data_IF_014484199258
#
_entry.id   IF_014484199258
#
_cell.length_a   1.000
_cell.length_b   1.000
_cell.length_c   1.000
_cell.angle_alpha   90.00
_cell.angle_beta   90.00
_cell.angle_gamma   90.00
#
_symmetry.space_group_name_H-M   'P 1'
#
loop_
_entity.id
_entity.type
_entity.pdbx_description
1 polymer ?
#
# COMPACT_ATOMS: atom_id res chain seq x y z
N UNK A 1 17.41 8.10 28.11
CA UNK A 1 15.74 8.99 27.95
C UNK A 1 15.72 7.99 26.32
N UNK A 2 14.12 7.58 26.43
CA UNK A 2 13.90 7.65 24.57
C UNK A 2 13.74 8.34 23.89
N UNK A 3 14.76 7.84 22.15
CA UNK A 3 14.47 8.89 21.28
C UNK A 3 13.11 9.32 20.95
N UNK A 4 12.83 10.47 20.39
CA UNK A 4 11.71 11.01 19.87
C UNK A 4 11.75 10.79 18.18
N UNK A 5 10.58 10.12 18.40
CA UNK A 5 10.16 9.96 16.67
C UNK A 5 9.12 10.26 16.25
N UNK A 6 9.60 10.91 15.03
CA UNK A 6 8.11 11.82 14.27
C UNK A 6 7.44 11.15 13.18
N UNK A 7 6.91 9.92 13.01
CA UNK A 7 6.03 10.13 11.53
C UNK A 7 5.05 10.96 10.91
N UNK A 8 5.07 10.98 10.13
CA UNK A 8 4.09 11.82 9.25
C UNK A 8 3.81 10.95 8.03
N UNK A 9 2.48 11.20 7.53
CA UNK A 9 1.79 10.44 6.06
C UNK A 9 0.16 11.28 6.24
N UNK A 10 -0.22 11.10 5.03
CA UNK A 10 -1.62 11.79 4.75
C UNK A 10 -2.62 11.05 5.38
N UNK A 11 -2.19 10.23 5.75
CA UNK A 11 -3.77 9.32 6.11
C UNK A 11 -3.63 7.75 6.45
N UNK A 12 -4.32 7.21 6.83
CA UNK A 12 -3.76 5.46 7.22
C UNK A 12 -4.93 4.96 6.54
N UNK A 13 -5.19 5.05 5.07
CA UNK A 13 -6.11 4.61 4.07
C UNK A 13 -5.90 3.09 3.67
N UNK A 14 -6.11 2.26 2.82
CA UNK A 14 -5.66 0.81 2.47
C UNK A 14 -5.01 1.28 1.41
N UNK A 15 -3.18 1.75 1.52
CA UNK A 15 -2.77 1.67 0.54
C UNK A 15 -1.28 0.73 0.62
N UNK A 16 -0.17 0.78 0.00
CA UNK A 16 1.19 0.38 0.48
C UNK A 16 1.92 0.86 1.48
N UNK A 17 1.90 1.92 0.94
CA UNK A 17 2.62 3.11 1.91
C UNK A 17 2.39 3.25 3.36
N UNK A 18 0.81 3.14 3.38
CA UNK A 18 0.13 3.33 4.91
C UNK A 18 0.61 1.96 5.41
N UNK A 19 0.08 0.71 4.68
CA UNK A 19 0.80 -0.63 5.24
C UNK A 19 1.77 -0.87 5.67
N UNK A 20 2.86 -0.09 4.70
CA UNK A 20 4.23 -0.63 5.39
C UNK A 20 4.42 -0.17 6.51
N UNK A 21 4.04 1.71 7.08
CA UNK A 21 4.25 2.34 7.90
C UNK A 21 3.65 1.41 9.03
N UNK A 22 2.12 0.83 8.82
CA UNK A 22 1.42 0.37 10.10
C UNK A 22 1.93 -0.80 10.84
N UNK A 23 2.99 -1.93 9.84
CA UNK A 23 3.97 -2.87 10.01
C UNK A 23 4.87 -2.43 10.62
N UNK A 24 5.88 -1.60 10.37
CA UNK A 24 6.61 -0.73 10.84
C UNK A 24 6.33 -0.50 12.69
N UNK A 25 5.30 0.29 12.61
CA UNK A 25 4.99 0.77 14.13
C UNK A 25 4.09 -0.80 14.81
N UNK A 26 3.93 -1.46 14.96
CA UNK A 26 3.69 -2.29 14.79
C UNK A 26 4.86 -3.13 15.70
N UNK A 27 6.27 -2.74 14.72
CA UNK A 27 7.71 -3.96 14.99
C UNK A 27 8.80 -3.17 16.34
N UNK A 28 8.37 -1.89 16.24
CA UNK A 28 9.15 -0.86 17.07
C UNK A 28 9.32 -0.85 18.22
N UNK A 29 10.34 -1.17 19.10
CA UNK A 29 10.63 -1.53 20.46
C UNK A 29 10.58 0.02 21.28
N UNK A 30 9.02 0.10 21.64
CA UNK A 30 8.77 1.36 22.29
C UNK A 30 9.47 1.20 23.76
N UNK A 31 10.39 0.36 24.52
CA UNK A 31 10.96 0.38 25.36
C UNK A 31 12.35 2.24 25.30
N UNK A 32 12.76 1.46 23.85
CA UNK A 32 14.11 2.51 23.49
C UNK A 32 13.10 3.93 23.06
N UNK A 33 11.81 3.88 21.73
CA UNK A 33 11.61 4.91 21.07
C UNK A 33 10.00 5.67 22.00
N UNK A 34 10.08 6.88 21.92
CA UNK A 34 8.27 7.51 22.43
C UNK A 34 8.03 8.12 20.78
N UNK A 35 7.42 7.47 20.03
CA UNK A 35 6.86 7.85 18.61
C UNK A 35 5.45 8.47 18.75
N UNK A 36 5.69 9.96 18.15
CA UNK A 36 4.27 10.71 17.13
C UNK A 36 3.80 10.39 16.19
N UNK A 37 2.44 9.93 15.62
CA UNK A 37 2.24 10.02 14.61
C UNK A 37 1.21 11.27 13.89
N UNK A 38 2.05 11.99 12.82
CA UNK A 38 1.41 12.92 12.70
C UNK A 38 0.40 12.72 11.09
N UNK A 39 -0.98 12.38 11.16
CA UNK A 39 -1.55 12.13 10.61
C UNK A 39 -2.60 13.58 9.33
N UNK A 40 -2.04 14.05 8.27
CA UNK A 40 -3.17 14.89 7.51
C UNK A 40 -4.34 14.81 7.62
N UNK A 41 -4.82 13.51 7.94
CA UNK A 41 -6.33 12.84 7.68
C UNK A 41 -6.38 11.95 8.51
N UNK A 42 -6.64 11.98 9.70
CA UNK A 42 -7.08 11.14 10.99
C UNK A 42 -8.03 9.75 10.16
N UNK A 43 -7.93 9.28 9.11
CA UNK A 43 -8.57 8.45 8.40
C UNK A 43 -8.10 7.12 8.18
N UNK A 44 -8.60 6.15 7.72
CA UNK A 44 -8.66 5.47 7.22
C UNK A 44 -8.50 3.88 7.65
N UNK A 45 -8.70 2.80 7.15
CA UNK A 45 -8.85 1.30 7.66
C UNK A 45 -7.94 0.92 8.76
N UNK A 46 -6.22 1.53 8.15
CA UNK A 46 -5.67 0.82 9.16
C UNK A 46 -5.44 1.86 10.96
N UNK A 47 -5.93 2.76 10.93
CA UNK A 47 -6.07 3.46 11.90
C UNK A 47 -6.11 2.30 13.45
N UNK A 48 -7.53 1.90 13.10
CA UNK A 48 -7.52 0.39 14.11
C UNK A 48 -5.89 -0.55 14.29
N UNK A 49 -5.26 -0.26 13.42
CA UNK A 49 -3.95 -1.35 13.44
C UNK A 49 -2.70 -0.49 14.24
N UNK A 50 -2.96 0.72 14.48
CA UNK A 50 -1.68 1.78 15.00
C UNK A 50 -1.50 1.10 16.62
N UNK A 51 -0.35 0.61 16.80
CA UNK A 51 -0.24 0.23 18.41
C UNK A 51 -0.74 1.53 19.67
N UNK A 52 -1.41 1.05 20.68
CA UNK A 52 -1.40 2.05 21.81
C UNK A 52 -0.60 2.95 21.98
N UNK A 53 0.73 2.37 21.76
CA UNK A 53 1.78 3.04 22.38
C UNK A 53 2.17 4.08 21.58
N UNK A 54 1.82 4.44 20.22
CA UNK A 54 1.84 5.29 19.26
C UNK A 54 0.92 6.67 19.64
N UNK A 55 1.45 7.97 20.37
CA UNK A 55 0.77 8.67 20.30
C UNK A 55 0.28 9.49 18.78
N UNK A 56 -1.14 9.28 18.53
CA UNK A 56 -1.57 9.92 17.26
C UNK A 56 -1.55 11.46 17.53
N UNK A 57 -1.12 12.64 16.74
CA UNK A 57 -1.35 13.86 17.16
C UNK A 57 -2.58 14.47 16.63
N UNK A 58 -3.15 15.30 16.71
CA UNK A 58 -4.39 16.31 16.78
C UNK A 58 -3.90 16.75 15.20
N UNK A 59 -5.35 16.59 14.37
CA UNK A 59 -5.25 17.12 13.28
C UNK A 59 -4.73 18.21 12.80
N UNK A 60 -3.68 18.74 12.05
CA UNK A 60 -3.84 20.28 11.60
C UNK A 60 -4.52 20.93 10.90
N UNK A 61 -4.74 22.44 12.00
CA UNK A 61 -5.94 23.24 11.42
C UNK A 61 -6.34 23.50 9.79
N UNK A 62 -5.33 23.46 9.69
CA UNK A 62 -5.27 23.55 8.22
C UNK A 62 -6.68 22.60 6.99
N UNK A 63 -6.31 21.27 7.46
CA UNK A 63 -7.01 20.30 7.03
C UNK A 63 -8.18 19.99 7.64
N UNK A 64 -8.50 20.68 9.01
CA UNK A 64 -9.68 20.62 9.54
C UNK A 64 -10.37 21.56 8.79
N UNK A 65 -9.89 23.00 8.59
CA UNK A 65 -10.67 23.58 8.04
C UNK A 65 -11.33 23.49 6.28
N UNK A 66 -10.36 22.64 5.84
CA UNK A 66 -10.78 22.23 4.49
C UNK A 66 -11.67 20.98 4.17
N UNK A 67 -12.19 20.80 5.62
CA UNK A 67 -13.18 19.48 5.45
C UNK A 67 -14.68 20.36 5.62
N UNK A 68 -14.46 21.62 6.05
CA UNK A 68 -15.37 22.41 5.75
C UNK A 68 -16.21 22.58 4.73
N UNK A 69 -17.50 22.83 4.50
CA UNK A 69 -18.44 23.41 3.37
C UNK A 69 -18.14 25.27 3.53
N UNK A 70 -17.95 25.44 2.04
CA UNK A 70 -17.45 26.68 1.91
C UNK A 70 -17.92 27.82 2.07
N UNK A 71 -19.12 27.58 2.66
CA UNK A 71 -19.96 28.61 3.10
C UNK A 71 -19.42 28.87 4.68
N UNK A 72 -19.49 28.02 5.14
CA UNK A 72 -19.02 27.72 6.91
C UNK A 72 -17.48 28.20 6.80
N UNK A 73 -16.66 28.05 6.17
CA UNK A 73 -15.46 28.40 6.11
C UNK A 73 -15.37 30.06 5.59
N UNK A 74 -16.46 31.46 4.80
CA UNK A 74 -16.42 32.07 4.81
C UNK A 74 -17.37 32.87 6.26
N UNK A 75 -17.85 32.13 6.95
CA UNK A 75 -18.75 32.35 7.73
C UNK A 75 -17.30 32.49 9.52
N UNK A 76 -16.88 31.63 9.26
CA UNK A 76 -16.00 31.29 10.34
C UNK A 76 -14.56 32.13 9.85
N UNK A 77 -14.61 33.18 9.15
CA UNK A 77 -13.20 34.44 9.42
C UNK A 77 -13.53 35.35 10.60
N UNK A 78 -13.04 35.01 10.97
CA UNK A 78 -12.70 36.30 12.39
C UNK A 78 -11.47 36.15 12.88
N UNK A 79 -10.34 35.19 12.35
CA UNK A 79 -9.21 36.08 12.81
C UNK A 79 -8.41 36.10 11.56
N UNK A 80 -6.68 36.71 11.36
CA UNK A 80 -6.11 36.73 10.39
C UNK A 80 -5.42 35.53 10.16
N UNK A 81 -5.79 33.88 10.87
CA UNK A 81 -5.98 32.56 10.13
C UNK A 81 -6.42 32.35 9.60
N UNK A 82 -7.53 32.20 9.72
CA UNK A 82 -9.13 31.41 9.19
C UNK A 82 -8.53 32.40 7.52
N UNK A 83 -8.21 33.82 7.63
CA UNK A 83 -8.26 34.31 6.48
C UNK A 83 -7.55 33.80 5.79
N UNK A 84 -6.17 33.90 6.10
CA UNK A 84 -4.92 32.80 5.13
C UNK A 84 -5.13 31.61 5.02
N UNK A 85 -6.19 31.13 5.61
CA UNK A 85 -6.83 29.46 5.28
C UNK A 85 -7.30 29.53 4.13
N UNK A 86 -8.50 30.37 4.41
CA UNK A 86 -9.55 30.73 3.18
C UNK A 86 -9.29 31.18 1.82
N UNK A 87 -8.08 32.15 2.01
CA UNK A 87 -7.46 32.24 0.77
C UNK A 87 -6.19 31.23 0.06
N UNK A 88 -5.52 30.70 1.24
CA UNK A 88 -5.23 29.26 0.56
C UNK A 88 -5.76 28.32 -0.29
N UNK A 89 -7.06 27.53 0.32
CA UNK A 89 -7.83 26.93 0.10
C UNK A 89 -8.73 27.22 -1.92
N UNK A 90 -8.81 28.74 -1.29
CA UNK A 90 -9.45 29.58 -3.23
C UNK A 90 -8.41 29.01 -3.72
N UNK A 91 -7.04 29.81 -3.74
CA UNK A 91 -5.69 29.73 -4.47
C UNK A 91 -5.47 28.45 -5.07
N UNK A 92 -5.38 27.66 -3.94
CA UNK A 92 -5.29 26.17 -4.79
C UNK A 92 -6.48 25.36 -5.42
N UNK A 93 -7.46 25.76 -5.39
CA UNK A 93 -8.84 25.33 -5.73
C UNK A 93 -8.80 26.07 -7.33
N UNK A 94 -8.12 27.30 -7.58
CA UNK A 94 -8.26 27.73 -8.69
C UNK A 94 -6.91 26.54 -9.39
N UNK A 95 -5.90 26.76 -8.91
CA UNK A 95 -4.45 26.32 -9.72
C UNK A 95 -5.05 24.71 -10.34
N UNK A 96 -5.89 24.01 -9.45
CA UNK A 96 -5.90 22.65 -10.01
C UNK A 96 -6.81 22.46 -11.00
N UNK A 97 -7.68 23.36 -10.89
CA UNK A 97 -8.86 23.62 -12.59
C UNK A 97 -7.78 23.83 -13.65
N UNK A 98 -6.98 24.94 -13.28
CA UNK A 98 -6.29 25.28 -14.73
C UNK A 98 -4.50 24.37 -14.87
N UNK A 99 -4.32 24.13 -14.12
CA UNK A 99 -2.96 23.04 -14.44
C UNK A 99 -2.82 22.00 -14.36
N UNK A 100 -2.70 21.26 -15.20
CA UNK A 100 -2.88 19.66 -15.44
C UNK A 100 -1.49 19.21 -15.07
N UNK A 101 -0.90 18.30 -14.44
CA UNK A 101 0.51 18.02 -13.65
C UNK A 101 0.30 16.03 -13.18
N UNK A 102 1.34 15.36 -13.06
CA UNK A 102 1.20 14.66 -12.40
C UNK A 102 1.14 14.91 -11.08
N UNK A 103 1.20 13.65 -10.02
CA UNK A 103 0.71 13.78 -8.80
C UNK A 103 1.67 14.50 -7.71
N UNK A 104 3.32 14.29 -8.56
CA UNK A 104 4.38 15.22 -7.97
C UNK A 104 3.63 16.47 -7.93
N UNK A 105 3.91 16.91 -9.19
CA UNK A 105 3.41 18.30 -9.46
C UNK A 105 2.22 19.04 -8.43
N UNK A 106 1.01 18.14 -8.59
CA UNK A 106 0.09 18.55 -7.96
C UNK A 106 0.24 18.90 -5.97
N UNK A 107 1.14 17.65 -5.36
CA UNK A 107 1.84 17.94 -4.30
C UNK A 107 2.77 19.10 -4.01
N UNK A 108 3.76 19.61 -5.07
CA UNK A 108 4.27 21.00 -4.92
C UNK A 108 3.30 22.07 -5.42
N UNK A 109 2.14 21.77 -5.68
CA UNK A 109 1.15 23.14 -5.97
C UNK A 109 0.74 23.27 -4.77
N UNK A 110 -0.19 22.28 -3.89
CA UNK A 110 -0.81 22.22 -3.06
C UNK A 110 -0.02 22.71 -2.29
N UNK A 111 1.11 22.73 -1.74
CA UNK A 111 2.16 23.19 -0.48
C UNK A 111 2.29 24.66 -0.82
N UNK A 112 3.30 25.16 -2.28
CA UNK A 112 2.96 26.38 -2.57
C UNK A 112 1.94 27.40 -2.19
N UNK A 113 0.75 26.87 -2.08
CA UNK A 113 -0.25 27.55 -1.98
C UNK A 113 -0.72 27.77 -0.74
N UNK A 114 -0.72 26.46 0.08
CA UNK A 114 -0.91 26.34 1.59
C UNK A 114 0.27 26.73 2.43
N UNK A 115 1.25 26.44 2.14
CA UNK A 115 2.51 26.21 3.06
C UNK A 115 2.51 27.35 4.71
N UNK A 116 1.84 28.59 4.27
CA UNK A 116 1.17 29.68 4.94
C UNK A 116 0.79 29.28 5.95
N UNK A 117 -0.70 28.10 5.97
CA UNK A 117 -1.78 28.30 6.61
C UNK A 117 -1.00 27.30 7.69
N UNK A 118 -0.02 26.33 7.56
CA UNK A 118 1.01 25.25 8.16
C UNK A 118 1.67 26.00 9.57
N UNK A 119 1.25 25.77 11.28
CA UNK A 119 2.47 26.83 11.85
C UNK A 119 3.25 25.67 11.92
N UNK A 120 4.40 26.25 12.39
CA UNK A 120 5.54 25.34 12.39
C UNK A 120 5.01 24.41 13.73
N UNK A 121 5.66 23.00 13.84
CA UNK A 121 5.69 21.66 15.14
C UNK A 121 6.25 22.35 16.31
N UNK A 122 5.46 22.58 17.50
CA UNK A 122 6.11 23.12 19.01
C UNK A 122 7.04 22.18 19.29
N UNK A 123 6.67 20.83 19.05
CA UNK A 123 7.78 19.75 19.82
C UNK A 123 8.91 19.35 19.05
N UNK A 124 9.97 19.50 19.58
CA UNK A 124 11.34 19.02 19.10
C UNK A 124 11.43 17.51 19.15
N UNK A 125 12.16 16.61 17.99
CA UNK A 125 11.90 15.38 17.55
C UNK A 125 13.82 15.11 17.51
N UNK A 126 13.99 14.01 17.73
CA UNK A 126 15.74 13.10 17.51
C UNK A 126 15.48 13.21 16.15
N UNK A 127 14.72 12.18 15.36
CA UNK A 127 14.36 11.85 14.15
C UNK A 127 13.28 12.17 13.81
N UNK A 128 12.97 12.83 12.72
CA UNK A 128 11.18 13.17 11.83
C UNK A 128 11.41 12.65 10.39
N UNK A 129 10.30 12.05 10.23
CA UNK A 129 10.20 10.83 9.12
C UNK A 129 8.85 10.89 8.23
N UNK A 130 8.81 11.79 7.05
CA UNK A 130 8.31 11.91 6.31
C UNK A 130 8.28 10.47 5.65
N UNK A 131 6.82 9.84 5.78
CA UNK A 131 6.86 8.48 5.58
C UNK A 131 6.20 7.96 3.90
N UNK A 132 5.78 9.53 3.08
CA UNK A 132 5.19 9.75 1.84
C UNK A 132 6.01 10.88 1.23
N UNK A 133 6.61 10.58 0.01
CA UNK A 133 6.74 11.37 -0.80
C UNK A 133 5.54 12.90 -1.10
N UNK A 134 6.02 13.84 -1.57
CA UNK A 134 5.00 15.16 -1.80
C UNK A 134 5.01 15.63 -0.39
N UNK A 135 3.74 16.40 -0.06
CA UNK A 135 3.27 17.07 1.26
C UNK A 135 3.95 16.61 2.27
N UNK A 136 4.06 15.47 2.65
CA UNK A 136 4.64 14.50 4.00
C UNK A 136 5.94 15.37 4.06
N UNK A 137 6.96 15.26 2.93
CA UNK A 137 8.23 15.62 2.63
C UNK A 137 8.07 17.32 3.15
N UNK A 138 7.47 17.76 2.39
CA UNK A 138 7.89 19.24 2.53
C UNK A 138 7.79 19.68 3.93
N UNK A 139 6.25 19.25 4.41
CA UNK A 139 5.88 19.36 5.88
C UNK A 139 7.15 19.01 6.75
N UNK A 140 8.20 17.92 6.86
CA UNK A 140 8.92 17.94 7.54
C UNK A 140 10.30 18.77 7.12
N UNK A 141 10.25 18.82 6.25
CA UNK A 141 11.28 19.96 5.61
C UNK A 141 11.18 21.71 6.45
N UNK A 142 10.12 21.36 6.48
CA UNK A 142 9.77 23.14 6.56
C UNK A 142 9.40 23.24 7.90
N UNK A 143 8.29 22.53 8.38
CA UNK A 143 7.49 23.06 9.52
C UNK A 143 8.11 22.05 11.59
N UNK A 144 8.90 20.81 10.76
CA UNK A 144 8.91 20.38 11.83
C UNK A 144 10.68 20.68 12.15
N UNK A 145 10.91 20.75 13.27
CA UNK A 145 12.03 20.65 14.29
C UNK A 145 12.87 19.39 14.36
N UNK A 146 13.73 18.78 14.09
CA UNK A 146 14.30 17.75 14.67
C UNK A 146 15.68 17.49 14.14
N UNK A 147 16.39 16.92 14.88
CA UNK A 147 18.05 16.89 14.77
C UNK A 147 18.29 15.73 13.26
N UNK A 148 17.67 14.90 13.09
CA UNK A 148 17.58 14.11 11.62
C UNK A 148 16.23 14.10 10.68
N UNK A 149 16.51 14.75 9.96
CA UNK A 149 15.04 14.30 9.15
C UNK A 149 15.17 13.22 8.00
N UNK A 150 14.33 12.06 7.88
CA UNK A 150 14.28 11.93 7.04
C UNK A 150 13.17 11.71 5.86
N UNK A 151 13.18 11.13 4.60
CA UNK A 151 12.17 11.18 3.71
C UNK A 151 11.94 9.52 3.33
N UNK A 152 10.64 9.37 3.11
CA UNK A 152 10.38 7.81 2.37
C UNK A 152 9.77 7.95 0.83
N UNK A 153 10.37 7.41 0.26
CA UNK A 153 9.96 7.21 -1.67
C UNK A 153 9.62 5.97 -1.65
N UNK A 154 7.73 6.02 -2.07
CA UNK A 154 7.38 4.57 -2.08
C UNK A 154 6.93 3.88 -3.20
N UNK A 155 7.48 5.11 -4.30
CA UNK A 155 7.00 4.66 -5.72
C UNK A 155 7.41 5.77 -6.70
N UNK A 156 7.75 5.38 -7.45
CA UNK A 156 8.03 6.23 -8.77
C UNK A 156 7.84 7.68 -8.88
N UNK A 157 8.46 8.79 -8.50
CA UNK A 157 8.31 10.40 -8.51
C UNK A 157 9.21 10.93 -9.41
N UNK A 158 8.09 11.43 -10.05
CA UNK A 158 8.72 12.21 -11.69
C UNK A 158 8.20 13.69 -11.49
N UNK A 159 8.87 14.71 -10.98
CA UNK A 159 8.41 16.23 -10.74
C UNK A 159 8.87 16.68 -12.31
N UNK A 160 8.27 17.69 -13.02
CA UNK A 160 8.55 18.02 -14.17
C UNK A 160 9.25 19.56 -14.06
N UNK A 161 10.01 19.87 -14.95
CA UNK A 161 10.12 21.35 -15.01
C UNK A 161 10.42 22.26 -14.01
N UNK A 162 10.00 23.42 -13.04
CA UNK A 162 9.94 24.24 -12.13
C UNK A 162 9.76 23.73 -10.66
N UNK A 163 9.02 22.10 -10.65
CA UNK A 163 8.14 21.53 -9.84
C UNK A 163 9.55 20.51 -9.42
N UNK A 164 10.31 20.08 -10.07
CA UNK A 164 11.63 19.83 -9.89
C UNK A 164 12.54 20.21 -8.87
N UNK A 165 12.65 21.02 -9.50
CA UNK A 165 13.38 22.68 -9.07
C UNK A 165 13.31 22.80 -7.04
N UNK A 166 11.92 22.92 -7.27
CA UNK A 166 10.99 22.45 -5.86
C UNK A 166 11.29 21.87 -5.02
N UNK A 167 11.43 20.53 -5.35
CA UNK A 167 11.46 19.34 -4.72
C UNK A 167 13.04 19.43 -4.45
N UNK A 168 13.28 19.94 -5.26
CA UNK A 168 15.62 19.67 -4.76
C UNK A 168 15.68 20.47 -3.75
N UNK A 169 15.12 21.88 -3.57
CA UNK A 169 15.41 22.62 -2.31
C UNK A 169 14.74 22.19 -1.41
N UNK A 170 13.79 21.27 -1.70
CA UNK A 170 13.20 20.60 0.20
C UNK A 170 14.00 19.25 0.81
N UNK A 171 13.79 18.21 -0.44
CA UNK A 171 15.53 17.59 0.14
C UNK A 171 16.29 17.81 0.00
N UNK A 172 17.05 19.03 -0.07
CA UNK A 172 18.49 19.41 0.16
C UNK A 172 18.37 19.71 2.02
N UNK A 173 16.93 19.76 2.74
CA UNK A 173 16.69 20.13 4.27
C UNK A 173 16.40 18.98 4.93
N UNK A 174 16.65 17.16 4.03
CA UNK A 174 16.89 16.06 4.37
C UNK A 174 17.90 15.20 4.22
N UNK A 175 18.52 14.73 5.82
CA UNK A 175 19.93 13.66 5.68
C UNK A 175 19.95 12.74 5.20
N UNK A 176 18.30 12.09 4.66
CA UNK A 176 18.28 10.36 4.38
C UNK A 176 17.00 10.62 3.53
N UNK A 177 17.13 9.94 2.35
CA UNK A 177 16.25 9.82 1.81
C UNK A 177 16.16 7.88 1.50
N UNK A 178 15.40 7.30 2.14
CA UNK A 178 14.88 5.90 1.89
C UNK A 178 13.92 5.52 0.89
N UNK A 179 14.64 4.63 -0.06
CA UNK A 179 13.82 4.31 -1.25
C UNK A 179 13.06 2.60 -1.05
N UNK A 180 12.03 2.05 -1.22
CA UNK A 180 11.55 1.07 -0.92
C UNK A 180 12.32 -0.15 -1.77
N UNK A 181 12.74 0.11 -2.34
CA UNK A 181 13.06 -1.24 -3.30
C UNK A 181 14.14 -0.58 -4.61
N UNK A 182 15.39 -1.16 -4.67
CA UNK A 182 16.36 -0.64 -5.70
C UNK A 182 15.87 0.35 -6.72
N UNK A 183 14.91 -0.64 -7.53
CA UNK A 183 13.96 0.21 -8.90
C UNK A 183 13.40 1.57 -8.74
N UNK A 184 13.19 1.27 -7.32
CA UNK A 184 12.26 3.01 -7.00
C UNK A 184 13.47 3.91 -6.70
N UNK A 185 15.00 3.44 -5.99
CA UNK A 185 15.89 3.94 -5.96
C UNK A 185 16.94 4.41 -7.24
N UNK A 186 16.82 3.75 -7.90
CA UNK A 186 17.43 4.04 -9.09
C UNK A 186 16.56 5.04 -10.43
N UNK A 187 15.06 5.05 -10.19
CA UNK A 187 14.26 5.86 -10.88
C UNK A 187 14.41 7.47 -10.17
N UNK A 188 14.92 7.11 -8.62
CA UNK A 188 14.45 8.33 -8.01
C UNK A 188 15.53 8.61 -8.37
N UNK A 189 16.76 8.46 -8.57
CA UNK A 189 18.16 8.90 -9.10
C UNK A 189 18.76 9.43 -10.33
N UNK A 190 17.12 9.26 -11.68
CA UNK A 190 17.53 9.91 -13.18
C UNK A 190 17.27 11.15 -12.40
N UNK A 191 16.05 11.43 -11.67
CA UNK A 191 15.67 12.94 -11.65
C UNK A 191 16.55 14.04 -10.28
N UNK A 192 17.06 12.64 -9.23
CA UNK A 192 17.57 13.41 -8.00
C UNK A 192 19.24 13.29 -7.83
N UNK A 193 20.18 12.93 -9.01
CA UNK A 193 21.38 12.19 -9.06
C UNK A 193 22.32 12.97 -7.91
N UNK A 194 22.19 14.70 -7.92
CA UNK A 194 22.81 15.06 -6.67
C UNK A 194 22.61 14.59 -4.91
N UNK A 195 21.38 13.47 -4.57
CA UNK A 195 21.13 13.00 -3.62
C UNK A 195 21.85 11.69 -3.43
N UNK A 196 22.63 11.25 -4.58
CA UNK A 196 22.39 9.60 -4.44
C UNK A 196 23.36 9.18 -3.30
N UNK A 197 24.53 9.78 -2.36
CA UNK A 197 24.77 10.00 -1.26
C UNK A 197 24.02 10.01 -0.16
N UNK A 198 22.96 10.11 -0.31
CA UNK A 198 21.71 10.50 0.52
C UNK A 198 20.72 9.45 0.91
N UNK A 199 20.76 8.33 -0.53
CA UNK A 199 19.50 7.29 -0.51
C UNK A 199 20.11 5.78 0.31
N UNK A 200 19.16 5.18 0.93
CA UNK A 200 19.14 4.67 1.66
C UNK A 200 18.06 3.59 1.06
N UNK A 201 18.36 1.86 0.90
CA UNK A 201 17.63 1.34 0.51
C UNK A 201 17.08 0.11 1.68
N UNK A 202 15.71 0.62 2.38
CA UNK A 202 14.92 -0.71 2.97
C UNK A 202 13.09 -1.05 2.44
N UNK A 203 13.47 -2.32 2.17
CA UNK A 203 12.47 -2.89 1.65
C UNK A 203 10.96 -2.60 2.53
N UNK A 204 9.99 -2.59 1.80
CA UNK A 204 8.98 -3.04 3.04
C UNK A 204 8.79 -3.93 3.79
N UNK A 205 8.57 -3.94 5.34
CA UNK A 205 8.98 -4.88 6.38
C UNK A 205 7.57 -6.07 5.41
N UNK A 206 7.52 -7.41 5.67
CA UNK A 206 6.42 -8.27 6.07
C UNK A 206 7.27 -9.30 7.04
N UNK A 207 6.07 -9.27 8.12
CA UNK A 207 6.40 -9.69 8.99
C UNK A 207 4.81 -10.63 9.17
N UNK A 208 5.45 -12.18 9.06
CA UNK A 208 4.87 -13.32 9.47
C UNK A 208 3.62 -13.33 10.57
N UNK A 209 3.63 -12.68 11.82
CA UNK A 209 3.52 -12.85 12.76
C UNK A 209 1.97 -11.65 12.65
N UNK A 210 2.39 -10.68 12.52
CA UNK A 210 1.04 -9.28 12.01
C UNK A 210 0.43 -9.99 11.27
N UNK A 211 0.67 -10.02 9.72
CA UNK A 211 -0.08 -10.91 9.00
C UNK A 211 -0.81 -12.10 9.58
N UNK A 212 -0.43 -12.67 10.22
CA UNK A 212 -1.40 -13.84 11.09
C UNK A 212 -2.43 -13.25 12.20
N UNK A 213 -1.82 -11.99 13.11
CA UNK A 213 -2.95 -11.92 13.45
C UNK A 213 -3.52 -10.80 12.86
N UNK A 214 -3.19 -10.27 12.10
CA UNK A 214 -4.18 -9.43 11.23
C UNK A 214 -5.62 -10.44 10.65
N UNK A 215 -4.89 -11.77 9.81
CA UNK A 215 -5.92 -12.80 9.75
C UNK A 215 -7.15 -13.60 10.74
N UNK A 216 -6.56 -13.22 11.90
CA UNK A 216 -7.39 -13.43 12.99
C UNK A 216 -8.14 -12.85 13.25
N UNK A 217 -8.31 -11.28 12.94
CA UNK A 217 -9.21 -10.08 13.31
C UNK A 217 -10.84 -10.48 12.91
N UNK A 218 -11.81 -9.86 14.06
CA UNK A 218 -13.07 -9.65 13.26
C UNK A 218 -13.49 -9.25 11.45
N UNK A 219 -13.83 -9.82 10.99
CA UNK A 219 -14.65 -9.75 9.19
C UNK A 219 -15.13 -10.31 8.87
N UNK A 220 -15.89 -9.50 8.08
CA UNK A 220 -16.66 -10.03 6.91
C UNK A 220 -16.64 -11.41 6.21
N UNK A 221 -15.80 -12.27 5.75
CA UNK A 221 -15.20 -13.11 5.58
C UNK A 221 -16.04 -14.27 5.63
N UNK A 222 -16.96 -14.09 6.60
CA UNK A 222 -18.06 -15.83 6.62
C UNK A 222 -19.04 -15.26 5.68
N UNK A 223 -19.97 -14.15 5.80
CA UNK A 223 -20.74 -13.20 5.29
C UNK A 223 -20.48 -13.25 3.33
N UNK A 224 -18.99 -12.87 3.47
CA UNK A 224 -18.48 -12.64 1.65
C UNK A 224 -18.41 -14.22 1.21
N UNK A 225 -17.94 -15.13 2.09
CA UNK A 225 -17.22 -16.47 0.82
C UNK A 225 -18.12 -17.36 1.54
N UNK A 226 -19.60 -17.11 1.42
CA UNK A 226 -20.42 -18.15 1.60
C UNK A 226 -20.55 -19.49 0.16
N UNK A 227 -20.29 -18.83 -1.08
CA UNK A 227 -20.60 -19.52 -2.09
C UNK A 227 -19.03 -20.36 -2.83
N UNK A 228 -19.99 -21.58 -3.70
CA UNK A 228 -18.53 -22.84 -3.94
C UNK A 228 -17.51 -23.83 -2.72
N UNK A 229 -17.69 -25.08 -2.99
CA UNK A 229 -17.29 -25.65 -2.22
C UNK A 229 -15.26 -25.66 -2.70
N UNK A 230 -14.87 -24.80 -3.50
CA UNK A 230 -13.76 -24.42 -3.39
C UNK A 230 -13.75 -22.95 -3.52
N UNK A 231 -13.14 -22.11 -2.70
CA UNK A 231 -12.67 -20.81 -2.42
C UNK A 231 -11.90 -20.23 -3.01
N UNK A 232 -11.78 -19.85 -4.26
CA UNK A 232 -10.61 -18.66 -4.91
C UNK A 232 -10.12 -17.54 -4.61
N UNK A 233 -9.43 -17.14 -4.55
CA UNK A 233 -9.29 -15.50 -4.52
C UNK A 233 -8.03 -15.29 -5.04
N UNK A 234 -8.67 -13.84 -5.62
CA UNK A 234 -7.76 -13.07 -6.11
C UNK A 234 -7.53 -11.15 -5.08
N UNK A 235 -6.25 -10.95 -5.09
CA UNK A 235 -6.36 -9.75 -4.12
C UNK A 235 -5.74 -8.76 -5.30
N UNK A 236 -6.08 -7.87 -6.00
CA UNK A 236 -5.29 -6.77 -6.76
C UNK A 236 -6.03 -5.86 -7.54
N UNK A 237 -5.76 -4.45 -7.92
CA UNK A 237 -6.38 -3.79 -8.57
C UNK A 237 -7.02 -4.15 -9.79
N UNK A 238 -8.14 -3.80 -10.42
CA UNK A 238 -8.48 -3.96 -11.54
C UNK A 238 -8.22 -3.09 -12.36
N UNK A 239 -6.92 -3.72 -13.10
CA UNK A 239 -6.65 -3.27 -13.88
C UNK A 239 -5.59 -3.99 -15.34
N UNK A 240 -5.55 -3.60 -16.27
CA UNK A 240 -5.33 -4.63 -17.75
C UNK A 240 -3.78 -5.39 -16.70
N UNK A 241 -2.80 -5.22 -16.29
CA UNK A 241 -1.61 -5.72 -15.65
C UNK A 241 -2.26 -6.95 -14.78
N UNK A 242 -3.40 -7.60 -14.24
CA UNK A 242 -3.48 -8.21 -13.15
C UNK A 242 -4.20 -8.94 -13.98
N UNK A 243 -4.58 -9.21 -15.30
CA UNK A 243 -5.06 -10.29 -16.08
C UNK A 243 -6.36 -11.08 -15.52
N UNK A 244 -7.29 -10.12 -15.07
CA UNK A 244 -9.10 -10.61 -15.05
C UNK A 244 -9.32 -11.05 -15.79
N UNK A 245 -9.08 -11.01 -17.42
CA UNK A 245 -9.45 -12.10 -18.62
C UNK A 245 -9.09 -13.01 -18.46
N UNK A 246 -8.00 -13.59 -18.06
CA UNK A 246 -7.69 -14.65 -17.92
C UNK A 246 -8.11 -15.50 -17.02
N UNK A 247 -8.28 -14.74 -15.57
CA UNK A 247 -9.21 -15.39 -14.69
C UNK A 247 -10.49 -15.63 -14.89
N UNK A 248 -11.16 -14.95 -16.02
CA UNK A 248 -12.69 -15.16 -16.34
C UNK A 248 -12.33 -16.26 -17.71
N UNK A 249 -11.57 -16.42 -17.99
CA UNK A 249 -11.79 -17.72 -19.24
C UNK A 249 -11.17 -18.75 -18.33
N UNK A 250 -10.23 -18.74 -17.19
CA UNK A 250 -10.07 -20.06 -16.31
C UNK A 250 -11.01 -20.27 -15.86
N UNK A 251 -12.09 -19.21 -14.83
CA UNK A 251 -13.49 -19.99 -14.29
C UNK A 251 -14.47 -20.18 -15.22
N UNK A 252 -14.47 -19.89 -16.70
CA UNK A 252 -15.36 -20.33 -17.40
C UNK A 252 -15.40 -21.62 -17.63
N UNK A 253 -13.92 -21.86 -18.03
CA UNK A 253 -13.53 -23.36 -18.54
C UNK A 253 -13.43 -24.45 -17.12
N UNK A 254 -13.78 -24.08 -15.59
CA UNK A 254 -13.68 -24.75 -14.26
C UNK A 254 -15.38 -25.26 -14.51
N UNK A 255 -16.12 -23.76 -15.09
CA UNK A 255 -17.79 -24.27 -14.63
C UNK A 255 -17.76 -25.36 -15.59
N UNK A 256 -17.26 -25.32 -16.87
CA UNK A 256 -18.01 -26.28 -17.99
C UNK A 256 -17.26 -27.52 -17.80
N UNK A 257 -16.44 -27.65 -17.08
CA UNK A 257 -15.75 -29.02 -16.32
C UNK A 257 -16.67 -29.56 -15.20
N UNK A 258 -17.60 -28.44 -14.68
CA UNK A 258 -18.50 -28.63 -13.41
C UNK A 258 -17.93 -28.75 -12.02
N UNK A 259 -16.85 -28.42 -11.65
CA UNK A 259 -15.98 -27.94 -10.44
C UNK A 259 -17.39 -27.03 -10.31
N UNK A 260 -17.29 -27.55 -8.69
CA UNK A 260 -18.43 -26.23 -7.82
C UNK A 260 -17.04 -25.64 -6.89
N UNK A 261 -16.74 -24.55 -7.33
CA UNK A 261 -16.12 -23.08 -7.22
C UNK A 261 -16.96 -21.60 -6.66
N UNK A 262 -16.20 -20.89 -6.37
CA UNK A 262 -16.37 -19.62 -5.86
C UNK A 262 -15.02 -18.94 -6.36
N UNK A 263 -15.01 -17.92 -7.36
CA UNK A 263 -13.61 -17.32 -7.54
C UNK A 263 -13.93 -15.76 -7.27
N UNK A 264 -13.51 -15.45 -5.68
CA UNK A 264 -13.74 -14.09 -4.82
C UNK A 264 -12.51 -13.13 -5.15
N UNK A 265 -12.77 -12.14 -5.65
CA UNK A 265 -11.76 -11.00 -5.71
C UNK A 265 -12.02 -9.85 -5.36
N UNK A 266 -10.98 -9.53 -4.41
CA UNK A 266 -10.86 -7.71 -3.50
C UNK A 266 -9.85 -6.96 -4.52
N UNK A 267 -10.38 -6.07 -4.69
CA UNK A 267 -9.98 -4.47 -5.24
C UNK A 267 -10.75 -4.22 -6.20
N UNK A 268 -10.16 -2.85 -6.49
CA UNK A 268 -11.11 -1.56 -7.05
C UNK A 268 -10.24 -1.48 -8.22
N UNK A 269 -10.67 -1.10 -9.67
CA UNK A 269 -9.61 0.04 -10.57
C UNK A 269 -10.70 0.35 -11.87
N UNK A 270 -9.68 0.69 -12.84
CA UNK A 270 -10.65 1.51 -14.15
C UNK A 270 -11.61 0.38 -14.98
N UNK A 271 -10.83 -1.02 -14.49
CA UNK A 271 -11.64 -2.30 -15.46
C UNK A 271 -12.97 -2.73 -14.91
N UNK A 272 -13.20 -2.41 -13.86
CA UNK A 272 -14.60 -2.92 -12.84
C UNK A 272 -15.62 -3.27 -13.82
N UNK A 273 -15.88 -2.01 -14.82
CA UNK A 273 -17.66 -2.34 -15.68
C UNK A 273 -16.91 -3.38 -16.93
N UNK A 274 -16.02 -3.21 -17.24
CA UNK A 274 -15.00 -4.50 -18.33
C UNK A 274 -15.26 -5.49 -17.84
N UNK A 275 -14.85 -5.81 -16.82
CA UNK A 275 -14.41 -6.71 -15.74
C UNK A 275 -16.08 -7.62 -15.56
N UNK A 276 -16.83 -6.43 -14.88
CA UNK A 276 -18.37 -7.46 -14.79
C UNK A 276 -19.27 -7.58 -15.99
N UNK A 277 -19.01 -6.88 -17.16
CA UNK A 277 -19.20 -7.18 -18.70
C UNK A 277 -18.97 -8.55 -18.93
N UNK A 278 -17.76 -8.71 -18.93
CA UNK A 278 -17.27 -10.16 -19.01
C UNK A 278 -17.68 -11.55 -18.16
N UNK A 279 -17.63 -11.03 -16.88
CA UNK A 279 -18.56 -12.14 -16.19
C UNK A 279 -19.80 -12.12 -16.40
N UNK A 280 -20.91 -11.29 -16.88
CA UNK A 280 -21.93 -11.40 -17.73
C UNK A 280 -22.14 -12.30 -18.62
N UNK A 281 -21.01 -11.87 -19.82
CA UNK A 281 -21.29 -12.72 -21.13
C UNK A 281 -20.41 -13.89 -21.03
N UNK A 282 -20.08 -14.48 -19.70
CA UNK A 282 -19.88 -15.85 -20.14
C UNK A 282 -20.73 -16.48 -18.89
N UNK A 283 -21.93 -15.80 -18.28
CA UNK A 283 -22.98 -16.13 -16.83
C UNK A 283 -22.16 -17.16 -15.80
N UNK A 284 -20.55 -16.08 -15.40
CA UNK A 284 -20.14 -16.36 -14.26
C UNK A 284 -20.37 -15.66 -12.73
N UNK A 285 -22.08 -15.11 -12.94
CA UNK A 285 -22.22 -14.31 -11.86
C UNK A 285 -22.52 -14.96 -10.45
N UNK A 286 -22.67 -16.22 -10.35
CA UNK A 286 -22.22 -17.08 -9.36
C UNK A 286 -21.17 -17.58 -8.87
N UNK A 287 -20.11 -17.31 -10.20
CA UNK A 287 -18.90 -18.02 -9.99
C UNK A 287 -17.62 -17.29 -9.80
N UNK A 288 -18.00 -15.65 -9.88
CA UNK A 288 -16.90 -14.68 -10.13
C UNK A 288 -17.26 -13.71 -9.42
N UNK A 289 -16.96 -13.12 -8.18
CA UNK A 289 -18.04 -12.48 -7.58
C UNK A 289 -16.91 -10.91 -6.61
N UNK A 290 -17.15 -9.96 -7.43
CA UNK A 290 -16.41 -8.78 -7.15
C UNK A 290 -17.10 -8.21 -5.81
N UNK A 291 -15.99 -8.33 -4.63
CA UNK A 291 -15.99 -7.88 -3.53
C UNK A 291 -15.67 -6.52 -2.90
N UNK A 292 -15.01 -5.92 -4.25
CA UNK A 292 -14.61 -4.73 -4.57
C UNK A 292 -13.43 -3.99 -3.01
N UNK A 293 -12.80 -3.18 -2.61
CA UNK A 293 -12.14 -3.21 -1.80
C UNK A 293 -12.52 -3.46 -0.29
N UNK A 294 -11.20 -3.94 0.76
CA UNK A 294 -11.55 -5.23 1.38
C UNK A 294 -10.10 -4.14 2.68
N UNK A 295 -10.06 -3.33 3.86
CA UNK A 295 -9.21 -3.08 4.55
C UNK A 295 -8.19 -3.78 4.77
N UNK A 296 -8.64 -5.11 4.85
CA UNK A 296 -7.63 -6.20 5.77
C UNK A 296 -8.09 -7.16 5.00
N UNK A 297 -7.14 -7.72 3.95
CA UNK A 297 -7.41 -8.91 3.02
C UNK A 297 -6.83 -10.37 3.53
N UNK A 298 -6.71 -10.46 4.71
CA UNK A 298 -5.80 -11.48 5.61
C UNK A 298 -6.50 -12.40 5.44
N UNK A 299 -7.93 -11.85 6.47
CA UNK A 299 -9.08 -13.16 6.96
C UNK A 299 -9.26 -13.53 5.43
N UNK A 300 -9.47 -13.16 4.47
CA UNK A 300 -9.83 -13.97 2.65
C UNK A 300 -9.37 -14.66 2.54
N UNK A 301 -8.15 -14.51 2.61
CA UNK A 301 -6.51 -15.14 2.02
C UNK A 301 -6.27 -16.33 3.19
N UNK A 302 -6.52 -16.32 4.36
CA UNK A 302 -6.54 -17.52 5.23
C UNK A 302 -7.95 -18.23 5.41
N UNK A 303 -9.12 -18.05 4.51
CA UNK A 303 -10.07 -18.21 4.28
C UNK A 303 -10.33 -19.25 2.73
N UNK A 304 -9.39 -18.54 2.08
CA UNK A 304 -9.49 -19.16 0.80
C UNK A 304 -8.83 -21.05 1.04
N UNK A 305 -9.13 -21.30 -0.38
CA UNK A 305 -8.33 -22.41 -0.53
C UNK A 305 -7.34 -22.66 -1.17
N UNK A 306 -7.30 -21.71 -2.50
CA UNK A 306 -6.38 -21.58 -3.31
C UNK A 306 -5.93 -20.00 -3.51
N UNK A 307 -5.27 -19.42 -3.33
CA UNK A 307 -4.92 -17.94 -3.88
C UNK A 307 -4.17 -18.13 -5.48
N UNK A 308 -4.90 -17.31 -6.27
CA UNK A 308 -4.25 -17.06 -7.32
C UNK A 308 -4.20 -15.53 -8.03
N UNK A 309 -2.81 -15.47 -8.91
CA UNK A 309 -2.44 -14.20 -9.33
C UNK A 309 -2.40 -14.76 -10.69
N UNK A 310 -3.71 -14.77 -11.64
CA UNK A 310 -3.16 -14.29 -13.01
C UNK A 310 -2.91 -13.16 -13.87
N UNK A 311 -1.60 -12.55 -13.32
CA UNK A 311 -1.08 -11.14 -13.22
C UNK A 311 -0.12 -11.44 -14.97
N UNK A 312 0.18 -10.35 -15.65
CA UNK A 312 0.83 -10.10 -16.97
C UNK A 312 1.85 -9.92 -15.98
N UNK A 313 2.12 -8.45 -15.45
CA UNK A 313 3.38 -7.84 -14.82
C UNK A 313 2.72 -7.83 -13.07
N UNK A 314 4.10 -7.99 -12.27
CA UNK A 314 3.83 -7.51 -11.30
C UNK A 314 6.16 -6.93 -10.81
N UNK A 315 5.71 -5.82 -9.94
CA UNK A 315 7.36 -5.41 -9.49
C UNK A 315 7.74 -6.64 -8.54
N UNK A 316 6.83 -7.04 -7.70
CA UNK A 316 7.42 -8.06 -7.03
C UNK A 316 6.45 -8.99 -6.58
N UNK A 317 5.03 -8.64 -6.21
CA UNK A 317 3.80 -9.74 -6.40
C UNK A 317 3.77 -9.63 -4.94
N UNK A 318 3.50 -8.90 -3.41
CA UNK A 318 3.39 -8.99 -2.37
C UNK A 318 2.59 -9.50 -1.91
N UNK A 319 0.83 -9.48 -2.91
CA UNK A 319 0.46 -10.47 -2.16
C UNK A 319 0.18 -12.30 -2.76
N UNK A 320 1.33 -12.30 -2.91
CA UNK A 320 2.17 -13.62 -3.34
C UNK A 320 2.35 -14.07 -2.27
N UNK A 321 2.98 -12.88 -1.05
CA UNK A 321 3.84 -13.62 -0.51
C UNK A 321 3.21 -13.55 0.84
N UNK A 322 2.38 -12.49 0.94
CA UNK A 322 0.91 -12.65 1.87
C UNK A 322 0.32 -14.29 1.85
N UNK A 323 -0.22 -14.07 0.59
CA UNK A 323 -0.69 -15.38 0.84
C UNK A 323 -0.19 -17.00 1.17
N UNK A 324 1.38 -16.75 0.61
CA UNK A 324 2.46 -17.65 1.31
C UNK A 324 2.34 -17.40 2.82
N UNK A 325 2.42 -16.52 3.20
CA UNK A 325 2.66 -16.32 4.87
C UNK A 325 1.56 -16.93 5.68
N UNK A 326 0.42 -17.18 4.86
CA UNK A 326 -0.99 -17.26 5.56
C UNK A 326 -0.84 -19.26 4.97
N UNK A 327 0.24 -19.88 4.37
CA UNK A 327 0.33 -20.90 4.21
C UNK A 327 -0.61 -21.21 3.06
N UNK A 328 -1.05 -20.55 2.27
CA UNK A 328 -2.57 -20.65 1.11
C UNK A 328 -1.10 -21.25 -0.11
N UNK A 329 -1.67 -22.24 -0.71
CA UNK A 329 -1.19 -22.54 -2.23
C UNK A 329 -1.57 -21.74 -2.94
N UNK A 330 -0.69 -21.15 -3.81
CA UNK A 330 -0.70 -20.19 -4.78
C UNK A 330 -0.55 -20.79 -6.34
N UNK A 331 -0.87 -19.88 -7.00
CA UNK A 331 -1.16 -20.23 -8.83
C UNK A 331 -0.72 -19.14 -9.05
N UNK A 332 0.32 -18.80 -10.26
CA UNK A 332 0.59 -17.83 -10.41
C UNK A 332 0.71 -17.71 -12.27
N UNK A 333 0.67 -17.25 -12.41
CA UNK A 333 1.09 -17.10 -13.91
C UNK A 333 2.36 -16.68 -14.00
N UNK A 334 3.13 -16.61 -15.31
CA UNK A 334 5.27 -16.77 -15.36
C UNK A 334 5.42 -15.55 -15.61
N UNK A 335 5.29 -14.19 -15.14
CA UNK A 335 5.79 -13.34 -14.88
C UNK A 335 6.62 -13.39 -14.62
N UNK A 336 8.19 -11.99 -14.66
CA UNK A 336 9.44 -12.65 -14.41
C UNK A 336 9.62 -12.08 -13.24
N UNK A 337 9.02 -11.30 -11.95
CA UNK A 337 9.16 -11.71 -10.70
C UNK A 337 8.64 -13.02 -9.88
N UNK A 338 7.72 -13.67 -10.67
CA UNK A 338 7.24 -14.63 -9.72
C UNK A 338 8.43 -15.73 -9.61
N UNK A 339 9.23 -15.92 -9.95
CA UNK A 339 10.19 -16.95 -10.26
C UNK A 339 11.13 -16.34 -8.45
N UNK A 340 10.88 -15.32 -8.30
CA UNK A 340 11.57 -14.56 -7.01
C UNK A 340 10.44 -15.54 -5.91
N UNK A 341 9.58 -15.56 -6.33
CA UNK A 341 8.22 -15.91 -5.39
C UNK A 341 8.15 -17.60 -4.83
N UNK A 342 8.03 -18.00 -6.52
CA UNK A 342 7.37 -19.93 -6.38
C UNK A 342 8.60 -20.05 -7.18
N UNK A 343 8.56 -21.20 -6.14
CA UNK A 343 8.95 -22.68 -7.51
C UNK A 343 8.08 -23.55 -7.28
N UNK A 344 7.95 -24.08 -8.82
CA UNK A 344 7.04 -24.50 -9.25
C UNK A 344 7.07 -25.95 -8.49
N UNK A 345 5.54 -26.49 -7.65
CA UNK A 345 5.18 -28.15 -7.51
C UNK A 345 5.92 -27.50 -6.43
N UNK A 346 6.51 -26.79 -5.53
CA UNK A 346 6.98 -26.82 -4.40
C UNK A 346 6.36 -26.10 -3.42
N UNK A 347 6.30 -24.73 -3.63
CA UNK A 347 5.62 -23.88 -2.93
C UNK A 347 4.43 -23.11 -3.38
N UNK A 348 4.18 -23.18 -4.91
CA UNK A 348 2.75 -23.40 -5.50
C UNK A 348 2.98 -23.50 -7.32
N UNK A 349 2.07 -23.03 -7.70
CA UNK A 349 2.21 -23.73 -9.02
C UNK A 349 2.25 -22.54 -10.24
N UNK A 350 3.45 -22.26 -11.07
CA UNK A 350 3.20 -21.39 -12.41
C UNK A 350 2.98 -22.15 -13.55
N UNK A 351 2.54 -21.48 -14.38
CA UNK A 351 1.65 -21.67 -15.31
C UNK A 351 2.02 -20.64 -16.51
N UNK A 352 1.03 -20.88 -18.03
CA UNK A 352 1.61 -19.68 -18.71
C UNK A 352 0.16 -18.98 -19.00
N UNK A 353 0.78 -17.74 -19.27
CA UNK A 353 -0.54 -16.34 -19.35
C UNK A 353 -2.06 -16.34 -20.29
N UNK A 354 -2.59 -17.75 -19.89
CA UNK A 354 -4.03 -18.03 -20.44
C UNK A 354 -5.20 -18.63 -19.69
N UNK A 355 -6.38 -18.70 -19.81
CA UNK A 355 -7.26 -19.52 -18.80
C UNK A 355 -6.80 -20.86 -19.11
N UNK A 356 -6.86 -21.38 -20.02
CA UNK A 356 -6.50 -22.83 -20.52
C UNK A 356 -5.79 -23.28 -19.04
N UNK A 357 -4.38 -22.65 -19.13
CA UNK A 357 -3.16 -23.38 -18.27
C UNK A 357 -3.31 -22.93 -16.96
N UNK A 358 -4.11 -21.91 -16.40
CA UNK A 358 -4.93 -21.65 -15.14
C UNK A 358 -5.45 -22.69 -14.36
N UNK A 359 -6.69 -22.47 -15.34
CA UNK A 359 -7.70 -23.88 -15.31
C UNK A 359 -7.20 -24.93 -14.97
N UNK A 360 -6.18 -25.50 -15.96
CA UNK A 360 -5.59 -27.06 -15.48
C UNK A 360 -4.85 -27.42 -14.55
N UNK A 361 -3.98 -25.80 -13.80
CA UNK A 361 -3.33 -26.04 -12.59
C UNK A 361 -4.49 -26.24 -11.50
N UNK A 362 -5.58 -25.28 -11.34
CA UNK A 362 -6.63 -25.13 -10.33
C UNK A 362 -6.93 -26.38 -10.35
N UNK A 363 -7.86 -27.11 -10.96
CA UNK A 363 -7.96 -28.57 -11.79
C UNK A 363 -6.90 -29.84 -10.97
N UNK A 364 -5.60 -29.84 -11.46
CA UNK A 364 -4.53 -30.59 -10.86
C UNK A 364 -4.57 -30.09 -9.10
N UNK A 365 -4.93 -28.85 -8.40
CA UNK A 365 -4.73 -29.01 -7.16
C UNK A 365 -6.00 -29.52 -6.26
N UNK A 366 -7.07 -29.27 -6.95
CA UNK A 366 -8.07 -29.68 -6.34
C UNK A 366 -8.51 -31.01 -6.68
N UNK A 367 -7.98 -32.03 -7.34
CA UNK A 367 -8.03 -33.55 -8.05
C UNK A 367 -6.60 -33.92 -6.91
N UNK A 368 -5.38 -33.71 -7.17
CA UNK A 368 -4.44 -34.13 -6.44
C UNK A 368 -4.02 -33.50 -4.84
N UNK A 369 -5.20 -34.87 -3.82
CA UNK A 369 -4.51 -33.87 -2.61
C UNK A 369 -3.14 -34.16 -2.12
N UNK A 370 -2.48 -35.10 -2.81
CA UNK A 370 -1.00 -34.61 -2.10
C UNK A 370 0.00 -33.84 -2.78
N UNK A 371 -0.56 -33.14 -3.86
CA UNK A 371 0.07 -32.15 -4.25
C UNK A 371 -0.24 -30.97 -3.41
N UNK A 372 -1.63 -30.77 -3.51
CA UNK A 372 -1.85 -29.78 -2.59
C UNK A 372 -1.12 -29.73 -0.97
N UNK A 373 -1.27 -30.83 -0.37
CA UNK A 373 -0.65 -31.01 0.97
C UNK A 373 0.84 -30.95 0.85
N UNK A 374 1.32 -31.10 0.14
CA UNK A 374 2.76 -31.60 -0.39
C UNK A 374 3.28 -29.52 -0.38
N UNK A 375 2.46 -28.91 -0.87
CA UNK A 375 2.30 -27.48 -0.85
C UNK A 375 2.67 -26.78 0.16
N UNK A 376 1.08 -26.96 0.68
CA UNK A 376 0.99 -26.36 2.32
C UNK A 376 1.81 -27.20 3.33
N UNK A 377 2.32 -27.87 3.38
CA UNK A 377 3.25 -28.38 4.34
C UNK A 377 4.56 -27.90 4.24
N UNK A 378 5.42 -27.67 2.62
CA UNK A 378 6.46 -26.86 2.23
C UNK A 378 6.01 -25.65 2.75
N UNK A 379 5.45 -24.64 2.44
CA UNK A 379 4.72 -23.65 3.26
C UNK A 379 4.71 -23.32 4.10
N UNK A 380 4.46 -24.30 5.36
CA UNK A 380 4.81 -23.86 6.53
C UNK A 380 5.77 -24.40 7.09
N UNK A 381 6.76 -24.75 6.38
CA UNK A 381 8.45 -24.81 6.94
C UNK A 381 8.99 -23.95 6.28
N UNK A 382 8.68 -23.20 5.68
CA UNK A 382 9.48 -21.56 4.66
C UNK A 382 9.99 -20.69 5.81
N UNK A 383 10.73 -20.16 5.82
CA UNK A 383 11.01 -19.00 6.97
C UNK A 383 10.48 -17.69 5.76
N UNK A 384 9.38 -16.64 6.37
CA UNK A 384 8.93 -16.07 5.77
C UNK A 384 9.22 -14.53 6.27
N UNK A 385 9.13 -13.92 5.53
CA UNK A 385 9.16 -12.23 5.65
C UNK A 385 10.74 -12.33 5.81
N UNK A 386 10.87 -10.52 5.71
CA UNK A 386 12.40 -9.81 6.15
C UNK A 386 12.49 -8.77 6.95
N UNK A 387 12.33 -9.78 8.27
CA UNK A 387 12.75 -8.47 9.37
C UNK A 387 13.91 -8.52 9.62
N UNK A 388 14.80 -8.58 9.08
CA UNK A 388 16.23 -7.87 9.11
C UNK A 388 16.32 -6.55 8.43
N UNK A 389 15.29 -6.16 7.68
CA UNK A 389 14.66 -5.15 7.18
C UNK A 389 14.51 -3.84 8.79
N UNK A 390 13.94 -4.42 9.96
CA UNK A 390 13.68 -3.58 11.25
C UNK A 390 15.43 -3.36 11.46
N UNK A 391 16.36 -4.18 11.41
CA UNK A 391 17.54 -3.58 11.81
C UNK A 391 18.20 -2.64 10.93
N UNK A 392 18.02 -2.51 9.54
CA UNK A 392 18.25 -1.69 8.82
C UNK A 392 17.18 -0.64 9.44
N UNK A 393 16.39 0.22 9.40
CA UNK A 393 15.96 0.81 10.42
C UNK A 393 16.40 1.21 11.72
N UNK A 394 16.45 0.55 12.36
CA UNK A 394 16.92 0.96 13.74
C UNK A 394 19.07 1.75 13.55
N UNK A 395 19.54 0.57 12.27
CA UNK A 395 20.64 1.62 11.81
C UNK A 395 20.57 3.04 11.36
N UNK A 396 19.39 3.01 10.76
CA UNK A 396 19.42 4.02 9.81
C UNK A 396 18.77 5.66 11.14
N UNK A 397 18.37 5.14 12.26
CA UNK A 397 18.12 6.08 13.66
C UNK A 397 19.28 6.14 13.94
N UNK A 398 20.66 5.71 14.37
CA UNK A 398 21.69 5.50 14.89
C UNK A 398 22.26 4.76 15.87
N UNK A 399 21.27 3.43 15.62
CA UNK A 399 22.12 2.41 16.73
C UNK A 399 22.90 1.69 15.91
#
# INVERSE_FOLDING_TARGET
>A
MKQKLLFVIESLNCAGAEKSLTTLLNLIDYSKYEVDLQLFSIAGEFLELVPEEVNILPKLDYFEYCNLPMSQCIKSVFSFTKLKMLLSRIHYSIRIRIKKGNNADKAVMFWKCCEHSFDKMPKEYDVAIAYAQGTPTFYVADKVKAKKKMAWVNTVYRPQGNTKEYNVKEYKKIQMINCVSDAVAEEFQKDFYQFRNHISIMYDIMDKNFILKMAKMKSNVMSDMQKGQYKLLTVGRLDPNKGYDIAIDAAKILRENGINFCWYVLGKGEEYQKIKELIKKNRLEEYFILLGVRSNPYPYILESDIYIQPSRFEGFGLAIAEARMLNRPVISTNFEAVYHQLTHEKNGLITDMNGNSVAGAIMRLIDNKELYQKIESNLKKEEKGNSDELKKFYKMLGE
#
